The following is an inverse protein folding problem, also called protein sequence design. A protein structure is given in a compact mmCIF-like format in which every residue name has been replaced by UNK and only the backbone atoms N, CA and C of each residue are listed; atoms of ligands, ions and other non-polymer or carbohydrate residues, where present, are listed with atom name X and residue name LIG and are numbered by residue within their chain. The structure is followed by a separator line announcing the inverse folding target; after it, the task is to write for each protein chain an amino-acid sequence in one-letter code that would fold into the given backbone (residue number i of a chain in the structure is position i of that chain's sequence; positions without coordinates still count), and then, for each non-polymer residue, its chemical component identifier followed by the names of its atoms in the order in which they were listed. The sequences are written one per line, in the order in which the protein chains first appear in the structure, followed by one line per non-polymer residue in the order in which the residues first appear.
data_IF_823298112643
#
_entry.id   IF_823298112643
#
_cell.length_a   1.000
_cell.length_b   1.000
_cell.length_c   1.000
_cell.angle_alpha   90.00
_cell.angle_beta   90.00
_cell.angle_gamma   90.00
#
_symmetry.space_group_name_H-M   'P 1'
#
loop_
_entity.id
_entity.type
_entity.pdbx_description
1 polymer ?
#
# COMPACT_ATOMS: atom_id res chain seq x y z
N UNK A 1 -4.01 18.30 6.28
CA UNK A 1 -2.94 17.14 5.25
C UNK A 1 -3.59 15.93 5.92
N UNK A 2 -3.38 14.93 4.99
CA UNK A 2 -3.80 13.47 4.60
C UNK A 2 -1.75 13.09 4.31
N UNK A 3 -1.69 11.98 5.23
CA UNK A 3 -0.63 11.26 4.88
C UNK A 3 -0.78 10.09 4.09
N UNK A 4 -0.23 9.65 2.42
CA UNK A 4 -0.12 8.38 2.54
C UNK A 4 0.84 8.02 2.49
N UNK A 5 0.91 6.31 2.72
CA UNK A 5 2.36 5.77 2.55
C UNK A 5 2.10 4.22 1.88
N UNK A 6 2.81 4.40 0.69
CA UNK A 6 2.78 3.25 -0.41
C UNK A 6 3.52 2.31 0.14
N UNK A 7 3.25 1.02 1.11
CA UNK A 7 4.11 -0.05 1.28
C UNK A 7 4.98 -0.80 0.02
N UNK A 8 6.06 -1.07 0.07
CA UNK A 8 7.04 -1.57 -0.47
C UNK A 8 8.40 -2.00 0.12
N UNK A 9 9.25 -3.01 -0.38
CA UNK A 9 10.62 -3.24 0.11
C UNK A 9 11.65 -2.52 -1.00
N UNK A 10 12.98 -1.65 -0.40
CA UNK A 10 13.71 -0.71 -1.38
C UNK A 10 14.72 -1.37 -1.84
N UNK A 11 14.90 -1.21 -3.10
CA UNK A 11 16.30 -1.54 -3.61
C UNK A 11 15.48 -1.97 -5.29
N UNK A 12 16.02 -2.28 -6.48
CA UNK A 12 15.77 -2.84 -7.74
C UNK A 12 15.03 -3.68 -7.82
N UNK A 13 15.21 -4.99 -7.17
CA UNK A 13 15.82 -6.14 -7.43
C UNK A 13 13.81 -6.21 -7.01
N UNK A 14 12.66 -5.09 -6.39
CA UNK A 14 11.91 -5.18 -5.63
C UNK A 14 10.55 -4.59 -6.40
N UNK A 15 10.97 -3.63 -7.06
CA UNK A 15 10.47 -2.31 -7.84
C UNK A 15 9.25 -2.55 -8.50
N UNK A 16 9.48 -4.06 -9.06
CA UNK A 16 8.17 -4.75 -10.08
C UNK A 16 7.77 -6.04 -9.35
N UNK A 17 8.00 -6.09 -8.08
CA UNK A 17 7.15 -6.90 -6.90
C UNK A 17 5.67 -6.77 -6.41
N UNK A 18 4.91 -7.76 -6.67
CA UNK A 18 3.91 -7.37 -6.17
C UNK A 18 3.79 -7.15 -4.53
N UNK A 19 4.53 -6.94 -3.85
CA UNK A 19 4.51 -6.52 -2.68
C UNK A 19 4.95 -4.84 -2.42
N UNK A 20 5.19 -4.65 -3.98
CA UNK A 20 5.42 -2.92 -4.30
C UNK A 20 4.54 -2.23 -4.89
N UNK A 21 3.66 -2.93 -4.88
CA UNK A 21 2.55 -2.18 -5.71
C UNK A 21 1.58 -1.06 -4.78
N UNK A 22 2.08 -1.11 -3.63
CA UNK A 22 1.55 0.03 -2.82
C UNK A 22 2.43 1.15 -3.09
N UNK A 23 3.95 1.22 -2.78
CA UNK A 23 4.95 1.96 -3.40
C UNK A 23 4.55 2.70 -4.82
N UNK A 24 4.14 1.51 -5.53
CA UNK A 24 4.02 2.02 -6.98
C UNK A 24 3.13 3.24 -7.49
N UNK A 25 2.05 2.94 -6.73
CA UNK A 25 0.44 3.84 -6.81
C UNK A 25 1.05 4.89 -6.34
N UNK A 26 1.69 5.32 -4.98
CA UNK A 26 2.69 6.55 -4.52
C UNK A 26 3.26 7.25 -5.48
N UNK A 27 4.25 6.53 -6.08
CA UNK A 27 4.99 6.78 -7.29
C UNK A 27 3.93 7.68 -8.37
N UNK A 28 3.16 6.90 -8.66
CA UNK A 28 2.55 7.71 -9.81
C UNK A 28 1.25 8.56 -9.12
N UNK A 29 0.66 8.75 -7.49
CA UNK A 29 0.28 10.07 -7.08
C UNK A 29 1.12 10.94 -7.04
N UNK A 30 2.69 11.00 -6.94
CA UNK A 30 3.48 12.05 -7.01
C UNK A 30 3.92 13.14 -8.18
N UNK A 31 3.58 11.86 -9.27
CA UNK A 31 3.71 12.59 -10.50
C UNK A 31 2.60 14.05 -10.99
N UNK A 32 1.34 13.56 -10.08
CA UNK A 32 0.31 14.85 -9.97
C UNK A 32 0.31 16.16 -9.59
N UNK A 33 1.46 16.20 -8.29
CA UNK A 33 1.64 16.94 -7.81
C UNK A 33 0.55 17.92 -7.07
N UNK A 34 -0.36 16.80 -6.38
CA UNK A 34 -1.06 17.52 -5.38
C UNK A 34 -1.36 17.69 -4.29
N UNK A 35 -1.96 18.90 -3.55
CA UNK A 35 -1.60 20.23 -2.69
C UNK A 35 -2.42 19.08 -1.40
N UNK A 36 -1.71 19.68 -0.28
CA UNK A 36 -2.23 19.05 1.16
C UNK A 36 -2.34 17.83 1.67
N UNK A 37 -1.31 16.95 0.65
CA UNK A 37 -0.94 15.37 0.90
C UNK A 37 0.39 15.76 1.44
N UNK A 38 0.49 14.78 2.23
CA UNK A 38 2.16 14.27 2.44
C UNK A 38 2.12 12.50 1.76
N UNK A 39 3.31 12.72 0.63
CA UNK A 39 3.03 11.19 0.11
C UNK A 39 4.64 10.57 0.69
N UNK A 40 4.29 9.18 0.91
CA UNK A 40 5.72 8.47 1.49
C UNK A 40 5.92 6.96 0.36
N UNK A 41 6.71 6.74 0.58
CA UNK A 41 7.47 5.41 0.52
C UNK A 41 8.24 4.87 1.32
N UNK A 42 8.05 4.23 2.71
CA UNK A 42 9.26 3.94 3.46
C UNK A 42 10.70 3.16 2.72
N UNK A 43 11.48 3.85 3.26
CA UNK A 43 12.93 2.93 2.96
C UNK A 43 13.18 1.73 3.63
N UNK A 44 12.12 1.46 4.36
CA UNK A 44 12.47 0.73 5.59
C UNK A 44 12.34 -0.90 4.41
N UNK A 45 13.17 -1.89 5.11
CA UNK A 45 12.39 -3.47 4.38
C UNK A 45 10.60 -3.54 5.41
N UNK A 46 9.88 -4.22 4.68
CA UNK A 46 8.54 -4.83 4.68
C UNK A 46 8.34 -4.82 6.24
N UNK A 47 8.43 -5.41 6.91
CA UNK A 47 8.30 -6.02 7.94
C UNK A 47 9.18 -4.76 9.38
N UNK A 48 9.44 -3.96 8.78
CA UNK A 48 10.27 -2.51 9.43
C UNK A 48 9.85 -1.12 9.10
N UNK A 49 8.14 -1.14 7.90
CA UNK A 49 7.52 -0.07 7.61
C UNK A 49 6.99 0.29 8.26
N UNK A 50 6.17 0.30 9.87
CA UNK A 50 5.70 0.91 11.14
C UNK A 50 6.74 1.66 11.59
N UNK A 51 8.50 1.38 11.57
CA UNK A 51 9.16 2.27 12.36
C UNK A 51 9.19 3.88 11.72
N UNK A 52 9.23 3.60 10.44
CA UNK A 52 9.16 4.60 9.40
C UNK A 52 7.97 5.64 9.03
N UNK A 53 6.60 4.86 9.36
CA UNK A 53 5.34 5.66 9.45
C UNK A 53 5.24 6.22 10.40
N UNK A 54 5.43 5.57 12.12
CA UNK A 54 5.58 6.32 13.30
C UNK A 54 6.62 7.43 13.10
N UNK A 55 7.68 7.84 12.78
CA UNK A 55 8.10 8.85 12.97
C UNK A 55 7.72 10.01 12.07
N UNK A 56 7.53 9.22 10.84
CA UNK A 56 6.49 10.39 9.72
C UNK A 56 5.56 11.11 10.29
N UNK A 57 4.33 10.42 10.93
CA UNK A 57 3.47 10.77 12.01
C UNK A 57 3.99 11.87 12.77
N UNK A 58 5.03 11.36 13.43
CA UNK A 58 5.35 12.22 14.49
C UNK A 58 6.21 13.78 14.25
N UNK A 59 6.79 13.33 12.82
CA UNK A 59 7.52 14.83 12.26
C UNK A 59 6.75 15.46 11.73
N UNK A 60 5.99 15.21 10.83
CA UNK A 60 4.87 16.04 10.32
C UNK A 60 3.66 16.31 11.17
N UNK A 61 3.14 15.88 12.27
CA UNK A 61 2.30 16.14 13.43
C UNK A 61 1.10 15.79 12.86
N UNK A 62 0.63 14.20 12.36
CA UNK A 62 -0.53 14.19 11.51
C UNK A 62 -1.31 13.17 12.34
N UNK A 63 -2.79 13.29 12.30
CA UNK A 63 -3.38 12.27 13.30
C UNK A 63 -3.36 11.08 12.55
N UNK A 64 -3.44 10.09 13.01
CA UNK A 64 -3.91 8.76 12.86
C UNK A 64 -4.68 8.24 11.89
N UNK A 65 -5.76 9.09 11.94
CA UNK A 65 -7.05 9.15 11.35
C UNK A 65 -6.87 9.46 10.32
N UNK A 66 -5.71 10.21 9.94
CA UNK A 66 -5.53 11.05 8.49
C UNK A 66 -4.52 9.85 7.60
N UNK A 67 -3.99 9.07 8.41
CA UNK A 67 -3.11 8.04 7.36
C UNK A 67 -3.37 7.09 6.40
N UNK A 68 -3.79 6.95 5.46
CA UNK A 68 -3.62 6.07 4.71
C UNK A 68 -2.69 5.25 4.46
N UNK A 69 -2.75 4.23 4.17
CA UNK A 69 -1.96 2.87 3.93
C UNK A 69 -2.05 2.31 2.69
N UNK A 70 -1.62 2.04 1.65
CA UNK A 70 -1.68 1.36 0.38
C UNK A 70 -0.56 0.37 0.33
N UNK A 71 -1.37 -0.67 0.04
CA UNK A 71 -0.26 -2.00 -0.40
C UNK A 71 -1.24 -3.04 -0.73
N UNK A 72 -0.75 -4.29 -1.10
CA UNK A 72 -1.10 -5.45 -1.52
C UNK A 72 -2.03 -6.69 -0.65
N UNK A 73 -3.09 -7.08 -1.63
CA UNK A 73 -3.50 -8.37 -0.67
C UNK A 73 -3.96 -9.11 -1.37
N UNK A 74 -3.63 -10.73 -0.66
CA UNK A 74 -3.78 -11.72 -1.27
C UNK A 74 -5.46 -12.33 -0.95
N UNK A 75 -5.78 -11.90 0.05
CA UNK A 75 -7.17 -12.40 -0.20
C UNK A 75 -8.24 -11.32 -1.13
N UNK A 76 -7.87 -10.94 -1.43
CA UNK A 76 -8.34 -9.94 -3.04
C UNK A 76 -8.17 -10.34 -4.24
N UNK A 77 -9.07 -10.45 -5.25
CA UNK A 77 -8.62 -10.89 -6.47
C UNK A 77 -8.05 -9.89 -7.00
N UNK A 78 -7.42 -10.19 -8.37
CA UNK A 78 -6.35 -9.12 -9.13
C UNK A 78 -7.20 -8.65 -9.34
N UNK A 79 -7.17 -6.95 -9.85
CA UNK A 79 -8.12 -6.23 -10.24
C UNK A 79 -9.13 -5.65 -9.60
N UNK A 80 -9.28 -6.02 -8.93
CA UNK A 80 -10.00 -5.50 -7.70
C UNK A 80 -9.54 -5.05 -5.96
N UNK A 81 -9.54 -3.52 -5.63
CA UNK A 81 -9.41 -2.86 -4.30
C UNK A 81 -10.32 -2.67 -3.69
N UNK A 82 -10.14 -2.71 -2.00
CA UNK A 82 -10.79 -2.08 -0.94
C UNK A 82 -10.09 -0.93 -0.61
N UNK A 83 -11.04 -0.30 -0.22
CA UNK A 83 -11.28 1.05 0.71
C UNK A 83 -11.53 0.22 1.91
N UNK A 84 -10.71 0.25 3.40
CA UNK A 84 -11.30 -0.15 4.82
C UNK A 84 -10.60 0.57 6.07
N UNK A 85 -11.38 0.36 6.81
CA UNK A 85 -10.30 1.09 8.43
C UNK A 85 -10.95 0.11 9.41
N UNK A 86 -9.69 0.16 10.40
CA UNK A 86 -9.63 -1.13 11.62
C UNK A 86 -10.11 -2.21 11.64
N UNK A 87 -9.39 -2.92 10.35
CA UNK A 87 -9.54 -4.10 10.25
C UNK A 87 -7.87 -4.51 10.53
N UNK A 88 -7.37 -5.97 10.49
CA UNK A 88 -6.41 -6.52 11.08
C UNK A 88 -5.40 -6.84 9.86
N UNK A 89 -4.26 -6.95 9.99
CA UNK A 89 -3.09 -7.31 9.13
C UNK A 89 -3.55 -7.79 8.08
N UNK A 90 -4.32 -9.35 8.27
CA UNK A 90 -4.31 -10.34 7.62
C UNK A 90 -3.17 -11.08 7.15
N UNK A 91 -1.89 -10.99 7.45
CA UNK A 91 -0.28 -11.99 7.80
C UNK A 91 0.45 -10.67 6.60
N UNK A 92 -0.38 -9.55 6.25
CA UNK A 92 0.48 -8.82 5.81
C UNK A 92 1.30 -7.66 6.76
N UNK A 93 3.14 -8.42 6.20
CA UNK A 93 3.94 -7.83 7.81
C UNK A 93 4.64 -6.66 7.72
N UNK A 94 4.12 -5.64 6.79
CA UNK A 94 4.18 -3.90 6.76
C UNK A 94 3.07 -3.43 7.38
N UNK A 95 1.82 -4.04 6.99
CA UNK A 95 0.43 -3.38 7.86
C UNK A 95 0.92 -4.08 9.74
N UNK A 96 1.17 -5.18 9.86
CA UNK A 96 1.27 -5.96 10.93
C UNK A 96 2.39 -5.11 12.16
N UNK A 97 3.50 -4.41 11.68
CA UNK A 97 4.72 -3.38 11.65
C UNK A 97 4.19 -2.23 11.70
N UNK A 98 3.44 -1.27 11.03
CA UNK A 98 2.39 -0.28 11.32
C UNK A 98 1.65 -0.76 12.94
N UNK A 99 0.40 -1.48 12.40
CA UNK A 99 -0.19 -2.07 14.03
C UNK A 99 0.70 -1.90 15.07
N UNK A 100 1.51 -2.64 14.75
CA UNK A 100 2.23 -2.79 16.51
C UNK A 100 3.02 -1.60 17.01
N UNK A 101 3.88 -0.70 15.71
CA UNK A 101 4.58 0.70 16.15
C UNK A 101 3.25 1.91 16.37
N UNK A 102 2.41 1.47 16.16
CA UNK A 102 1.28 2.43 15.97
C UNK A 102 0.56 1.90 17.61
N UNK A 103 0.37 0.84 17.72
CA UNK A 103 -0.47 0.67 19.00
C UNK A 103 -2.25 0.12 18.75
N UNK A 104 -2.30 0.75 16.84
CA UNK A 104 -3.88 0.99 16.92
C UNK A 104 -3.79 0.19 15.68
N UNK A 105 -4.80 -0.27 14.78
CA UNK A 105 -5.47 -0.60 13.80
C UNK A 105 -6.38 0.73 13.25
N UNK A 106 -6.85 1.42 13.65
CA UNK A 106 -7.29 2.38 13.23
C UNK A 106 -7.24 3.75 12.22
N UNK A 107 -6.65 3.07 11.22
CA UNK A 107 -6.33 3.54 9.93
C UNK A 107 -6.93 3.62 9.05
N UNK A 108 -6.99 4.03 7.97
CA UNK A 108 -7.79 3.89 6.02
C UNK A 108 -6.25 3.07 5.51
N UNK A 109 -6.74 2.15 5.11
CA UNK A 109 -6.10 0.75 4.20
C UNK A 109 -6.63 1.13 2.29
N UNK A 110 -6.03 1.37 1.75
CA UNK A 110 -6.31 0.80 0.00
C UNK A 110 -5.70 -0.45 0.06
N UNK A 111 -6.33 -1.96 -0.09
CA UNK A 111 -6.20 -2.68 -0.38
C UNK A 111 -6.12 -3.37 -1.89
N UNK A 112 -4.82 -3.74 -2.42
CA UNK A 112 -4.66 -3.72 -3.67
C UNK A 112 -4.71 -5.22 -3.90
N UNK A 113 -5.56 -5.92 -4.38
CA UNK A 113 -5.81 -7.53 -4.44
C UNK A 113 -4.63 -7.88 -5.84
N UNK A 114 -4.04 -8.99 -4.90
CA UNK A 114 -3.43 -9.67 -5.75
C UNK A 114 -3.33 -10.99 -5.92
N UNK A 115 -4.77 -11.07 -5.70
CA UNK A 115 -4.97 -13.02 -6.17
C UNK A 115 -5.25 -13.48 -7.23
N UNK A 116 -4.50 -14.27 -7.73
CA UNK A 116 -4.68 -15.01 -9.42
C UNK A 116 -5.90 -16.05 -9.06
N UNK A 117 -6.48 -15.62 -10.67
CA UNK A 117 -8.15 -16.38 -10.99
C UNK A 117 -8.15 -17.70 -10.33
N UNK A 118 -6.34 -18.59 -10.84
CA UNK A 118 -6.81 -19.84 -9.95
C UNK A 118 -6.33 -19.96 -8.35
N UNK A 119 -6.72 -19.49 -7.83
CA UNK A 119 -6.64 -18.96 -6.21
C UNK A 119 -5.47 -18.42 -5.33
N UNK A 120 -5.31 -18.73 -4.12
CA UNK A 120 -4.78 -18.54 -3.10
C UNK A 120 -3.43 -19.13 -3.32
N UNK A 121 -2.21 -18.52 -3.60
CA UNK A 121 -0.96 -19.51 -4.04
C UNK A 121 -0.10 -19.94 -2.17
N UNK A 122 -0.14 -21.33 -2.09
CA UNK A 122 0.16 -22.10 -1.02
C UNK A 122 1.38 -21.19 -0.15
N UNK A 123 2.44 -20.59 -1.25
CA UNK A 123 3.55 -20.17 -0.37
C UNK A 123 3.56 -18.75 -0.69
N UNK A 124 2.76 -17.82 -0.19
CA UNK A 124 2.40 -16.35 0.13
C UNK A 124 3.40 -15.42 0.04
N UNK A 125 4.45 -15.92 0.90
CA UNK A 125 6.00 -15.04 1.06
C UNK A 125 6.26 -14.70 -0.62
N UNK A 126 6.53 -16.01 -1.02
CA UNK A 126 7.22 -16.25 -2.20
C UNK A 126 6.35 -15.71 -3.60
N UNK A 127 5.16 -15.65 -3.16
CA UNK A 127 4.55 -14.97 -4.55
C UNK A 127 4.18 -13.48 -4.32
N UNK A 128 4.39 -13.04 -3.22
CA UNK A 128 4.24 -11.38 -3.25
C UNK A 128 5.90 -10.66 -3.76
N UNK A 129 6.86 -11.57 -3.63
CA UNK A 129 8.31 -10.84 -4.07
C UNK A 129 8.52 -11.64 -5.40
N UNK A 130 7.68 -12.10 -6.22
CA UNK A 130 7.59 -12.23 -7.71
C UNK A 130 6.56 -10.94 -8.67
N UNK A 131 7.75 -10.61 -9.99
CA UNK A 131 6.86 -9.73 -10.93
C UNK A 131 5.45 -10.20 -11.26
N UNK A 132 4.51 -9.15 -11.51
CA UNK A 132 3.36 -8.80 -12.39
C UNK A 132 4.01 -9.90 -13.70
N UNK A 133 3.39 -10.60 -14.41
CA UNK A 133 3.11 -10.46 -15.90
C UNK A 133 2.45 -9.08 -16.60
N UNK A 134 3.16 -9.35 -17.61
CA UNK A 134 2.06 -8.45 -18.87
C UNK A 134 0.65 -8.59 -18.67
N UNK A 135 0.02 -9.61 -18.65
CA UNK A 135 -1.14 -9.53 -18.40
C UNK A 135 -1.68 -8.64 -16.93
N UNK A 136 -1.64 -9.22 -15.84
CA UNK A 136 -1.41 -8.36 -15.02
C UNK A 136 -1.39 -7.02 -14.70
N UNK A 137 -0.08 -6.82 -15.11
CA UNK A 137 0.49 -5.19 -15.34
C UNK A 137 -0.99 -4.24 -16.40
N UNK A 138 -1.37 -4.74 -16.73
CA UNK A 138 -2.55 -4.38 -18.00
C UNK A 138 -4.00 -3.84 -17.03
N UNK A 139 -4.17 -5.14 -16.59
CA UNK A 139 -5.45 -5.33 -15.41
C UNK A 139 -5.06 -3.65 -14.50
N UNK A 140 -3.56 -3.90 -13.35
CA UNK A 140 -2.95 -3.14 -12.60
C UNK A 140 -3.11 -1.67 -12.70
N UNK A 141 -2.89 -1.10 -14.01
CA UNK A 141 -3.04 0.21 -14.81
C UNK A 141 -4.60 0.72 -14.64
N UNK A 142 -5.28 -0.08 -15.28
CA UNK A 142 -6.70 0.37 -14.75
C UNK A 142 -7.15 0.51 -13.44
N UNK A 143 -6.80 -0.72 -12.62
CA UNK A 143 -7.11 -0.16 -11.00
C UNK A 143 -6.42 0.67 -10.53
N UNK A 144 -5.18 1.34 -10.72
CA UNK A 144 -4.33 2.08 -10.09
C UNK A 144 -5.13 3.71 -10.37
N UNK A 145 -5.76 3.79 -12.23
CA UNK A 145 -6.20 5.05 -12.54
C UNK A 145 -7.31 5.21 -11.34
N UNK A 146 -8.05 4.25 -11.17
CA UNK A 146 -9.17 4.44 -10.35
C UNK A 146 -8.77 4.92 -8.57
N UNK A 147 -8.06 3.88 -8.31
CA UNK A 147 -7.42 4.77 -6.99
C UNK A 147 -7.13 5.68 -6.96
N UNK A 148 -6.45 6.31 -7.77
CA UNK A 148 -5.69 7.79 -8.05
C UNK A 148 -6.57 8.73 -8.14
N UNK A 149 -7.76 8.58 -8.87
CA UNK A 149 -9.24 9.02 -8.97
C UNK A 149 -9.81 9.19 -7.46
N UNK A 150 -10.26 7.99 -6.88
CA UNK A 150 -10.72 8.05 -5.92
C UNK A 150 -10.04 8.79 -4.72
N UNK A 151 -8.66 8.98 -4.51
CA UNK A 151 -7.63 9.23 -3.48
C UNK A 151 -7.80 11.09 -4.27
N UNK A 152 -7.83 11.37 -5.12
CA UNK A 152 -8.37 13.20 -5.41
C UNK A 152 -9.32 13.38 -5.03
N UNK A 153 -10.49 12.52 -5.22
CA UNK A 153 -12.36 12.49 -4.31
C UNK A 153 -11.79 13.36 -2.92
N UNK A 154 -11.05 12.62 -2.08
CA UNK A 154 -10.72 12.59 -0.88
C UNK A 154 -10.32 13.36 -0.14
N UNK A 155 -9.18 14.55 -1.16
CA UNK A 155 -8.26 15.49 -0.89
C UNK A 155 -9.10 16.48 -1.32
N UNK A 156 -10.06 16.65 -1.95
CA UNK A 156 -10.61 18.23 -2.62
C UNK A 156 -12.13 18.12 -1.60
#
# INVERSE_FOLDING_TARGET
MILIVGLGNPGKKYEKTRHNIGSRVVGELEALNLQNIILAKPSTFMNESGKAVKRLIQKSKIKIQNLIVVHDDIDIPLGEFKIQKNSGSAGHKGVESIIKELGTKNFHRIRIGICPETGKPKQVDKFVLQNFTKVEEKILKGVIKIIIEKINEIII
#
